data_IF_048378833182
#
_entry.id   IF_048378833182
#
_cell.length_a   1.000
_cell.length_b   1.000
_cell.length_c   1.000
_cell.angle_alpha   90.00
_cell.angle_beta   90.00
_cell.angle_gamma   90.00
#
_symmetry.space_group_name_H-M   'P 1'
#
loop_
_entity.id
_entity.type
_entity.pdbx_description
1 polymer ?
#
# COMPACT_ATOMS: atom_id res chain seq x y z
N UNK A 1 -9.44 -23.54 -9.34
CA UNK A 1 -8.21 -24.24 -10.36
C UNK A 1 -6.40 -23.83 -9.99
N UNK A 2 -6.06 -24.54 -10.20
CA UNK A 2 -4.25 -24.34 -9.81
C UNK A 2 -4.03 -23.59 -11.17
N UNK A 3 -3.04 -22.73 -10.59
CA UNK A 3 -2.58 -21.69 -11.28
C UNK A 3 -0.74 -22.34 -11.79
N UNK A 4 -0.81 -23.11 -12.70
CA UNK A 4 0.14 -23.72 -12.95
C UNK A 4 1.62 -22.69 -13.22
N UNK A 5 1.80 -21.49 -12.96
CA UNK A 5 2.86 -20.84 -12.96
C UNK A 5 3.30 -19.82 -11.81
N UNK A 6 2.01 -19.94 -10.86
CA UNK A 6 1.98 -19.39 -9.67
C UNK A 6 3.44 -18.80 -8.83
N UNK A 7 4.41 -19.65 -9.05
CA UNK A 7 6.03 -20.19 -8.37
C UNK A 7 6.49 -19.22 -9.38
N UNK A 8 6.72 -19.23 -10.25
CA UNK A 8 7.60 -18.72 -11.34
C UNK A 8 6.82 -16.86 -11.25
N UNK A 9 5.88 -16.36 -11.57
CA UNK A 9 5.27 -15.32 -11.67
C UNK A 9 5.60 -15.05 -10.19
N UNK A 10 6.04 -14.88 -8.66
CA UNK A 10 6.32 -15.06 -7.74
C UNK A 10 7.85 -14.56 -7.74
N UNK A 11 8.60 -15.77 -8.41
CA UNK A 11 10.17 -15.05 -8.84
C UNK A 11 10.27 -14.13 -8.99
N UNK A 12 9.81 -13.95 -9.94
CA UNK A 12 9.96 -12.64 -11.36
C UNK A 12 9.59 -11.44 -9.98
N UNK A 13 8.57 -11.40 -9.39
CA UNK A 13 8.03 -10.31 -9.35
C UNK A 13 9.12 -9.77 -7.73
N UNK A 14 9.88 -10.96 -7.03
CA UNK A 14 10.80 -10.81 -5.78
C UNK A 14 12.27 -10.10 -6.44
N UNK A 15 12.46 -11.31 -7.78
CA UNK A 15 14.19 -10.34 -8.37
C UNK A 15 13.37 -8.95 -9.00
N UNK A 16 12.53 -8.85 -9.27
CA UNK A 16 11.82 -6.93 -9.53
C UNK A 16 12.00 -6.09 -8.68
N UNK A 17 12.37 -6.70 -7.21
CA UNK A 17 12.60 -6.04 -6.11
C UNK A 17 10.90 -5.42 -5.11
N UNK A 18 9.97 -6.15 -5.65
CA UNK A 18 8.51 -5.82 -5.23
C UNK A 18 8.20 -6.38 -3.95
N UNK A 19 7.88 -5.19 -3.18
CA UNK A 19 8.25 -6.06 -1.54
C UNK A 19 7.04 -6.29 -0.55
N UNK A 20 5.88 -5.99 -1.28
CA UNK A 20 4.47 -6.55 -0.76
C UNK A 20 3.40 -6.65 -1.72
N UNK A 21 2.37 -7.04 -1.82
CA UNK A 21 1.41 -7.60 -3.08
C UNK A 21 -0.30 -7.10 -2.39
N UNK A 22 -0.97 -6.65 -2.83
CA UNK A 22 -2.51 -6.46 -2.22
C UNK A 22 -3.20 -6.20 -3.70
N UNK A 23 -4.34 -6.04 -3.62
CA UNK A 23 -5.43 -6.18 -4.51
C UNK A 23 -6.32 -5.06 -5.05
N UNK A 24 -5.85 -3.24 -4.38
CA UNK A 24 -6.36 -2.27 -4.69
C UNK A 24 -5.39 -1.09 -5.52
N UNK A 25 -4.18 -0.78 -5.06
CA UNK A 25 -3.23 0.03 -5.28
C UNK A 25 -3.12 0.34 -6.84
N UNK A 26 -3.05 -0.66 -7.08
CA UNK A 26 -3.05 -0.75 -8.94
C UNK A 26 -4.02 0.15 -9.30
N UNK A 27 -5.20 -0.06 -8.83
CA UNK A 27 -6.41 0.65 -9.56
C UNK A 27 -6.73 2.02 -9.15
N UNK A 28 -6.53 2.08 -7.83
CA UNK A 28 -6.43 3.56 -7.19
C UNK A 28 -5.45 4.37 -7.63
N UNK A 29 -4.26 4.00 -7.97
CA UNK A 29 -3.20 5.12 -8.47
C UNK A 29 -3.93 5.56 -10.22
N UNK A 30 -4.38 4.49 -10.43
CA UNK A 30 -4.47 4.47 -11.95
C UNK A 30 -5.38 5.18 -11.94
N UNK A 31 -6.56 5.08 -11.28
CA UNK A 31 -8.05 5.83 -11.52
C UNK A 31 -7.44 7.10 -10.71
N UNK A 32 -7.05 7.71 -9.59
CA UNK A 32 -6.48 8.65 -8.99
C UNK A 32 -5.80 9.79 -10.05
N UNK A 33 -4.78 9.08 -11.02
CA UNK A 33 -3.94 9.92 -12.47
C UNK A 33 -4.71 10.53 -13.03
N UNK A 34 -6.00 9.63 -13.60
CA UNK A 34 -7.05 10.13 -14.32
C UNK A 34 -7.70 11.20 -14.08
N UNK A 35 -7.80 11.24 -12.37
CA UNK A 35 -8.82 12.00 -11.94
C UNK A 35 -7.92 13.19 -11.80
N UNK A 36 -6.66 13.60 -12.00
CA UNK A 36 -6.01 15.03 -11.63
C UNK A 36 -5.94 14.28 -9.94
N UNK A 37 -6.07 13.89 -9.11
CA UNK A 37 -5.78 13.32 -7.39
C UNK A 37 -4.46 12.61 -7.17
N UNK A 38 -4.33 13.28 -6.22
CA UNK A 38 -2.90 12.65 -5.39
C UNK A 38 -3.27 11.27 -4.51
N UNK A 39 -2.67 10.56 -4.96
CA UNK A 39 -3.14 9.04 -4.13
C UNK A 39 -1.89 8.51 -3.33
N UNK A 40 -1.27 7.83 -2.19
CA UNK A 40 -0.80 6.56 -2.20
C UNK A 40 -1.42 6.05 -0.85
N UNK A 41 -0.76 4.88 -0.78
CA UNK A 41 -1.13 3.75 -0.02
C UNK A 41 -0.36 3.08 0.71
N UNK A 42 -0.17 2.71 2.24
CA UNK A 42 0.27 1.86 3.01
C UNK A 42 0.03 0.50 3.39
N UNK A 43 0.51 -0.18 3.53
CA UNK A 43 0.27 -1.90 3.90
C UNK A 43 0.56 -2.93 4.72
N UNK A 44 -0.51 -3.27 5.56
CA UNK A 44 0.51 -4.03 6.55
C UNK A 44 0.87 -5.37 6.58
N UNK A 45 1.96 -5.73 5.86
CA UNK A 45 2.33 -7.34 5.83
C UNK A 45 1.61 -8.10 6.84
N UNK A 46 1.02 -9.00 6.18
CA UNK A 46 -0.22 -10.40 7.65
C UNK A 46 1.13 -11.64 6.93
N UNK A 47 1.11 -11.69 6.13
CA UNK A 47 2.22 -12.96 5.55
C UNK A 47 3.34 -12.57 4.27
N UNK A 48 4.16 -13.62 4.62
CA UNK A 48 5.01 -13.70 3.67
C UNK A 48 4.67 -14.87 2.82
N UNK A 49 4.45 -14.24 1.63
CA UNK A 49 4.11 -14.73 0.09
C UNK A 49 5.47 -16.36 0.24
N UNK A 50 4.21 -17.41 0.41
CA UNK A 50 4.86 -18.71 0.68
C UNK A 50 4.97 -19.39 1.84
N UNK A 51 4.28 -18.73 2.98
CA UNK A 51 4.16 -19.47 4.29
C UNK A 51 2.88 -20.34 4.40
N UNK A 52 1.98 -19.96 3.58
CA UNK A 52 0.76 -20.64 3.49
C UNK A 52 -0.37 -20.41 4.91
N UNK A 53 -0.20 -19.35 5.89
CA UNK A 53 -0.83 -18.95 6.53
C UNK A 53 -0.62 -17.84 6.38
N UNK A 54 -1.84 -16.69 6.90
CA UNK A 54 -2.08 -15.63 7.78
C UNK A 54 -1.77 -15.20 9.03
N UNK A 55 -0.55 -14.36 8.80
CA UNK A 55 -0.43 -14.33 10.40
C UNK A 55 -1.15 -13.74 11.50
N UNK A 56 -1.77 -13.97 12.57
CA UNK A 56 -2.11 -13.44 13.88
C UNK A 56 -0.91 -12.62 13.65
N UNK A 57 -1.49 -11.36 13.05
CA UNK A 57 -0.65 -10.46 13.97
C UNK A 57 -0.52 -9.39 15.17
N UNK A 58 -0.23 -9.36 16.06
CA UNK A 58 -0.33 -8.37 16.69
C UNK A 58 -1.10 -7.38 16.31
N UNK A 59 -2.25 -6.80 16.96
CA UNK A 59 -3.33 -5.66 16.60
C UNK A 59 -2.49 -4.33 17.02
N UNK A 60 -0.81 -4.32 17.69
CA UNK A 60 -0.42 -3.27 17.97
C UNK A 60 0.10 -2.54 16.29
N UNK A 61 0.40 -3.44 15.95
CA UNK A 61 0.79 -2.87 13.88
C UNK A 61 0.34 -2.46 13.15
N UNK A 62 -1.19 -2.83 13.58
CA UNK A 62 -2.42 -2.08 12.55
C UNK A 62 -2.35 -0.52 13.44
N UNK A 63 -2.65 -0.49 14.60
CA UNK A 63 -2.66 0.78 15.46
C UNK A 63 -1.26 1.54 14.90
N UNK A 64 -0.55 1.31 14.60
CA UNK A 64 0.80 1.60 13.80
C UNK A 64 0.48 2.24 12.88
N UNK A 65 0.32 1.50 11.60
CA UNK A 65 -0.43 1.53 10.63
C UNK A 65 -1.08 2.72 10.48
N UNK A 66 -1.71 2.96 11.49
CA UNK A 66 -3.26 3.93 11.33
C UNK A 66 -2.78 4.77 11.46
N UNK A 67 -1.91 4.90 12.87
CA UNK A 67 -1.05 6.57 13.30
C UNK A 67 -0.13 6.72 12.12
N UNK A 68 0.52 6.51 11.16
CA UNK A 68 1.57 6.47 10.27
C UNK A 68 0.72 7.33 9.05
N UNK A 69 -0.60 6.80 8.91
CA UNK A 69 -1.55 7.23 7.81
C UNK A 69 -2.34 8.43 8.04
N UNK A 70 -2.72 8.96 9.63
CA UNK A 70 -3.45 9.65 9.90
C UNK A 70 -2.38 10.78 9.88
N UNK A 71 -1.02 10.91 10.44
CA UNK A 71 0.07 12.13 10.24
C UNK A 71 0.28 11.82 9.09
N UNK A 72 0.73 11.02 8.38
CA UNK A 72 0.88 11.93 6.77
C UNK A 72 -0.37 12.57 6.16
N UNK A 73 -1.62 11.68 5.85
CA UNK A 73 -3.01 13.24 5.80
C UNK A 73 -2.67 14.19 6.70
N UNK A 74 -2.36 14.85 7.99
CA UNK A 74 -2.45 15.83 8.61
C UNK A 74 -1.56 16.75 7.98
N UNK A 75 -0.12 15.80 7.57
CA UNK A 75 0.95 17.02 7.16
C UNK A 75 0.43 17.27 5.66
N UNK A 76 -0.18 16.18 4.83
CA UNK A 76 -0.61 16.71 3.56
C UNK A 76 -1.81 17.89 3.84
N UNK A 77 -2.88 17.47 4.57
CA UNK A 77 -3.70 19.15 5.01
C UNK A 77 -3.53 20.52 5.29
N UNK A 78 -2.07 20.22 6.15
CA UNK A 78 -1.32 22.01 6.50
C UNK A 78 -0.37 22.01 5.27
N UNK A 79 -0.23 21.31 4.11
CA UNK A 79 0.66 21.54 3.28
C UNK A 79 -0.35 22.26 2.04
N UNK A 80 -1.49 22.07 2.10
CA UNK A 80 -2.72 22.48 1.15
C UNK A 80 -2.71 23.64 1.51
N UNK A 81 -2.80 23.80 3.22
CA UNK A 81 -3.74 25.28 3.17
C UNK A 81 -2.45 26.37 3.46
N UNK A 82 -0.97 25.48 3.61
CA UNK A 82 -0.26 27.03 3.18
C UNK A 82 -0.17 27.05 1.67
N UNK A 83 -0.45 25.85 0.99
CA UNK A 83 -0.20 26.65 -0.70
C UNK A 83 -1.53 27.75 -1.13
N UNK A 84 -2.82 27.39 -0.09
CA UNK A 84 -3.71 28.59 -0.45
C UNK A 84 -3.72 29.55 0.03
N UNK A 85 -3.18 29.96 1.03
CA UNK A 85 -2.17 31.30 1.88
C UNK A 85 -1.41 32.04 0.63
N UNK A 86 -0.21 31.37 -0.11
CA UNK A 86 0.33 31.87 -0.92
C UNK A 86 -0.60 32.93 -2.74
N UNK A 87 -1.38 32.06 -2.67
CA UNK A 87 -2.34 32.04 -4.41
C UNK A 87 -3.15 33.41 -3.69
#
# INVERSE_FOLDING_TARGET
MPRPHLRDELEMWSKAGIISNDMETSTLLIVSRLRKMRAGTINLCVDELGSGEIHHLDPSYMDRMLKVAVDAVRRLIARDAHAAQRQ
#
